data_IF_289489560389
#
_entry.id   IF_289489560389
#
_cell.length_a   1.000
_cell.length_b   1.000
_cell.length_c   1.000
_cell.angle_alpha   90.00
_cell.angle_beta   90.00
_cell.angle_gamma   90.00
#
_symmetry.space_group_name_H-M   'P 1'
#
loop_
_entity.id
_entity.type
_entity.pdbx_description
1 polymer ?
#
# COMPACT_ATOMS: atom_id res chain seq x y z
N UNK A 1 -15.79 13.77 -22.29
CA UNK A 1 -15.91 14.54 -21.25
C UNK A 1 -14.26 13.92 -20.83
N UNK A 2 -13.12 14.34 -20.91
CA UNK A 2 -11.80 13.64 -20.74
C UNK A 2 -11.29 14.72 -19.32
N UNK A 3 -11.70 14.42 -18.39
CA UNK A 3 -11.04 14.95 -17.15
C UNK A 3 -9.71 15.11 -16.95
N UNK A 4 -8.75 15.90 -17.48
CA UNK A 4 -7.49 16.03 -17.33
C UNK A 4 -7.35 15.74 -15.55
N UNK A 5 -6.87 14.91 -14.62
CA UNK A 5 -6.38 14.61 -13.86
C UNK A 5 -5.20 15.79 -13.31
N UNK A 6 -5.80 16.74 -13.26
CA UNK A 6 -4.57 17.69 -12.46
C UNK A 6 -3.91 17.81 -10.89
N UNK A 7 -3.19 16.78 -10.91
CA UNK A 7 -2.35 16.62 -9.15
C UNK A 7 -2.34 18.22 -9.13
N UNK A 8 -3.37 18.67 -7.96
CA UNK A 8 -2.85 19.75 -7.07
C UNK A 8 -1.72 19.55 -6.21
N UNK A 9 -1.58 20.64 -5.48
CA UNK A 9 -0.49 20.70 -4.60
C UNK A 9 -1.37 20.36 -3.17
N UNK A 10 -0.46 19.14 -2.76
CA UNK A 10 -1.68 18.90 -1.32
C UNK A 10 -1.11 20.36 -0.08
N UNK A 11 0.23 20.94 -0.24
CA UNK A 11 0.32 21.86 0.99
C UNK A 11 -0.61 23.21 0.35
N UNK A 12 -1.26 23.39 -0.22
CA UNK A 12 -2.13 24.22 -0.79
C UNK A 12 -3.78 24.19 -0.05
N UNK A 13 -3.86 23.18 0.15
CA UNK A 13 -5.04 22.82 1.03
C UNK A 13 -5.33 23.33 2.74
N UNK A 14 -4.55 23.74 3.32
CA UNK A 14 -4.87 23.98 4.54
C UNK A 14 -6.22 23.70 5.41
N UNK A 15 -6.63 22.14 4.95
CA UNK A 15 -8.59 21.80 5.05
C UNK A 15 -8.20 21.16 6.35
N UNK A 16 -9.38 20.34 6.60
CA UNK A 16 -9.69 19.52 7.95
C UNK A 16 -8.61 17.84 7.22
N UNK A 17 -8.17 17.55 8.33
CA UNK A 17 -7.09 16.36 8.74
C UNK A 17 -7.20 15.33 7.86
N UNK A 18 -8.46 15.16 7.40
CA UNK A 18 -9.16 14.68 5.83
C UNK A 18 -7.98 14.22 4.90
N UNK A 19 -7.83 15.75 4.45
CA UNK A 19 -7.49 15.61 2.92
C UNK A 19 -6.27 16.01 2.77
N UNK A 20 -5.55 16.61 3.79
CA UNK A 20 -4.08 16.27 3.55
C UNK A 20 -3.58 14.98 4.13
N UNK A 21 -4.57 13.84 4.84
CA UNK A 21 -4.50 12.61 4.89
C UNK A 21 -4.24 12.02 3.87
N UNK A 22 -5.31 12.20 2.67
CA UNK A 22 -5.68 11.64 1.20
C UNK A 22 -4.93 12.03 0.19
N UNK A 23 -4.32 13.28 0.22
CA UNK A 23 -3.47 13.85 -0.74
C UNK A 23 -1.84 13.14 -0.16
N UNK A 24 -1.53 13.39 0.99
CA UNK A 24 -0.07 12.60 1.03
C UNK A 24 -0.04 11.09 1.58
N UNK A 25 -0.82 10.45 1.37
CA UNK A 25 -1.29 9.09 1.36
C UNK A 25 -0.01 8.46 0.58
N UNK A 26 0.86 7.12 0.52
CA UNK A 26 1.38 7.34 -0.27
C UNK A 26 1.93 5.74 0.11
N UNK A 27 1.80 4.71 -1.22
CA UNK A 27 2.75 2.96 -0.93
C UNK A 27 3.64 3.32 -0.16
N UNK A 28 3.48 2.88 0.91
CA UNK A 28 5.07 2.58 2.02
C UNK A 28 5.31 1.42 1.48
N UNK A 29 7.47 1.58 1.45
CA UNK A 29 7.60 0.42 1.18
C UNK A 29 8.94 -0.24 2.10
N UNK A 30 8.79 0.23 3.26
CA UNK A 30 10.03 0.64 4.61
C UNK A 30 9.58 0.70 5.24
N UNK A 31 8.86 -0.58 6.22
CA UNK A 31 8.27 -0.30 7.11
C UNK A 31 9.13 -1.11 8.12
N UNK A 32 9.26 -0.23 10.06
CA UNK A 32 10.06 -1.55 10.52
C UNK A 32 9.63 -2.12 11.07
N UNK A 33 10.06 -3.51 12.00
CA UNK A 33 9.86 -4.69 11.87
C UNK A 33 9.09 -4.76 13.36
N UNK A 34 9.06 -3.45 14.00
CA UNK A 34 8.28 -3.44 15.58
C UNK A 34 6.70 -3.87 15.38
N UNK A 35 6.08 -5.02 15.65
CA UNK A 35 4.62 -5.50 16.27
C UNK A 35 3.75 -3.97 15.95
N UNK A 36 2.36 -4.29 15.32
CA UNK A 36 1.45 -3.25 15.91
C UNK A 36 0.26 -3.71 16.96
N UNK A 37 0.29 -2.62 17.75
CA UNK A 37 -0.25 -3.20 18.74
C UNK A 37 -2.09 -3.75 18.35
N UNK A 38 -2.17 -5.12 18.91
CA UNK A 38 -3.66 -5.52 18.44
C UNK A 38 -5.28 -4.54 17.92
N UNK A 39 -5.31 -3.78 19.49
CA UNK A 39 -6.29 -2.42 19.69
C UNK A 39 -6.42 -1.69 17.81
N UNK A 40 -4.83 -1.20 17.83
CA UNK A 40 -4.89 -0.55 16.61
C UNK A 40 -5.01 -1.20 15.23
N UNK A 41 -5.23 -2.49 15.33
CA UNK A 41 -5.14 -3.25 14.12
C UNK A 41 -6.72 -3.25 13.73
N UNK A 42 -7.40 -3.45 15.18
CA UNK A 42 -9.04 -3.64 15.65
C UNK A 42 -9.45 -2.66 14.93
N UNK A 43 -8.96 -1.13 15.67
CA UNK A 43 -9.51 0.37 14.88
C UNK A 43 -9.64 0.42 13.53
N UNK A 44 -8.42 -0.52 12.78
CA UNK A 44 -8.20 -0.01 11.65
C UNK A 44 -9.41 -1.05 10.86
N UNK A 45 -9.61 -2.36 11.24
CA UNK A 45 -10.49 -3.28 10.58
C UNK A 45 -11.78 -2.65 11.13
N UNK A 46 -12.20 -2.18 12.12
CA UNK A 46 -13.78 -1.56 12.12
C UNK A 46 -13.53 -0.11 11.36
N UNK A 47 -12.67 0.81 11.08
CA UNK A 47 -13.10 1.94 10.05
C UNK A 47 -12.86 1.07 8.60
N UNK A 48 -12.40 0.02 8.22
CA UNK A 48 -12.80 -0.62 6.48
C UNK A 48 -14.15 -1.10 7.08
N UNK A 49 -14.50 -1.25 7.54
CA UNK A 49 -16.16 -2.04 7.59
C UNK A 49 -17.42 -0.72 7.53
N UNK A 50 -16.90 0.15 7.87
CA UNK A 50 -17.31 1.66 7.81
C UNK A 50 -17.70 2.12 6.10
N UNK A 51 -16.78 0.86 5.16
CA UNK A 51 -16.56 1.41 3.63
C UNK A 51 -18.10 1.29 3.05
N UNK A 52 -18.86 1.49 1.94
CA UNK A 52 -20.18 0.80 1.65
C UNK A 52 -19.96 -0.52 0.77
N UNK A 53 -20.85 -1.45 0.85
CA UNK A 53 -21.11 -2.64 0.38
C UNK A 53 -22.60 -2.49 -0.44
N UNK A 54 -22.27 -3.36 -1.48
CA UNK A 54 -23.99 -3.24 -1.90
C UNK A 54 -24.74 -4.37 -1.44
N UNK A 55 -25.93 -3.63 -0.96
CA UNK A 55 -26.63 -3.70 0.15
C UNK A 55 -26.84 -4.11 1.35
N UNK A 56 -25.29 -3.65 1.71
CA UNK A 56 -24.82 -3.22 3.05
C UNK A 56 -24.55 -5.27 3.19
N UNK A 57 -24.06 -5.69 2.44
CA UNK A 57 -23.95 -7.16 3.07
C UNK A 57 -22.69 -7.16 3.55
N UNK A 58 -21.80 -6.84 3.40
CA UNK A 58 -20.56 -6.89 4.05
C UNK A 58 -19.32 -7.73 3.86
N UNK A 59 -20.05 -8.97 2.80
CA UNK A 59 -19.07 -10.15 2.47
C UNK A 59 -17.74 -9.79 2.11
N UNK A 60 -16.69 -9.68 2.95
CA UNK A 60 -15.76 -9.81 2.85
C UNK A 60 -14.91 -10.03 4.36
N UNK A 61 -13.95 -10.84 4.45
CA UNK A 61 -13.53 -11.24 5.57
C UNK A 61 -11.97 -10.84 6.07
N UNK A 62 -11.44 -10.54 6.78
CA UNK A 62 -10.21 -10.20 7.20
C UNK A 62 -9.46 -10.99 8.13
N UNK A 63 -8.01 -11.39 7.14
CA UNK A 63 -7.27 -12.21 7.54
C UNK A 63 -5.99 -11.91 8.48
N UNK A 64 -5.91 -11.34 9.76
CA UNK A 64 -4.80 -10.51 10.42
C UNK A 64 -3.37 -11.84 10.71
N UNK A 65 -2.57 -11.54 10.17
CA UNK A 65 -1.22 -12.57 10.28
C UNK A 65 -0.27 -12.00 11.14
N UNK A 66 -0.60 -11.67 12.02
CA UNK A 66 0.64 -11.47 13.76
C UNK A 66 1.66 -13.03 13.79
N UNK A 67 2.05 -14.20 13.36
CA UNK A 67 3.30 -14.46 13.38
C UNK A 67 3.84 -14.76 12.01
N UNK A 68 5.10 -14.22 12.35
CA UNK A 68 6.72 -14.02 11.81
C UNK A 68 7.12 -15.23 10.50
N UNK A 69 6.27 -16.51 11.21
CA UNK A 69 6.83 -17.92 10.59
C UNK A 69 6.21 -17.59 9.32
N UNK A 70 4.33 -17.75 9.40
CA UNK A 70 3.48 -17.16 8.38
C UNK A 70 4.20 -16.15 7.16
N UNK A 71 4.90 -14.85 7.69
CA UNK A 71 5.11 -13.93 6.98
C UNK A 71 6.30 -14.41 6.24
N UNK A 72 7.45 -15.20 6.93
CA UNK A 72 8.46 -16.13 6.21
C UNK A 72 7.89 -16.99 5.17
N UNK A 73 6.98 -17.41 5.34
CA UNK A 73 6.30 -18.82 4.41
C UNK A 73 5.61 -17.94 3.08
N UNK A 74 5.26 -16.77 3.36
CA UNK A 74 4.42 -15.80 2.48
C UNK A 74 5.45 -15.17 1.41
N UNK A 75 6.59 -14.65 1.66
CA UNK A 75 7.76 -14.06 0.95
C UNK A 75 8.40 -14.50 0.00
N UNK A 76 8.57 -15.80 -0.11
CA UNK A 76 9.01 -16.29 -1.45
C UNK A 76 7.87 -16.09 -2.37
N UNK A 77 6.60 -16.71 -1.95
CA UNK A 77 5.10 -16.29 -2.74
C UNK A 77 5.31 -14.91 -3.45
N UNK A 78 5.63 -13.63 -2.19
CA UNK A 78 5.21 -12.53 -3.17
C UNK A 78 6.16 -12.24 -3.93
N UNK A 79 7.64 -12.51 -3.64
CA UNK A 79 8.81 -12.39 -4.57
C UNK A 79 8.66 -12.80 -5.96
N UNK A 80 7.54 -13.74 -6.49
CA UNK A 80 7.14 -14.47 -7.57
C UNK A 80 6.37 -13.18 -7.66
N UNK A 81 5.23 -13.38 -7.07
CA UNK A 81 4.20 -12.23 -7.70
C UNK A 81 5.32 -10.54 -8.29
N UNK A 82 5.64 -9.90 -7.37
CA UNK A 82 6.61 -8.87 -7.28
C UNK A 82 7.46 -9.27 -9.24
N UNK A 83 8.48 -9.89 -8.91
CA UNK A 83 9.42 -10.32 -10.50
C UNK A 83 8.26 -10.52 -11.49
N UNK A 84 7.06 -10.84 -11.52
CA UNK A 84 5.94 -10.94 -12.40
C UNK A 84 5.63 -9.84 -12.65
N UNK A 85 5.03 -9.00 -12.05
CA UNK A 85 4.38 -7.61 -11.98
C UNK A 85 5.50 -7.14 -12.77
N UNK A 86 7.18 -6.85 -12.04
CA UNK A 86 8.40 -5.87 -12.74
C UNK A 86 9.00 -6.35 -14.35
N UNK A 87 8.25 -7.33 -14.62
CA UNK A 87 8.57 -8.21 -16.42
C UNK A 87 7.39 -7.43 -16.79
N UNK A 88 6.20 -7.29 -16.57
CA UNK A 88 5.49 -6.83 -17.18
C UNK A 88 4.57 -4.98 -16.76
N UNK A 89 3.88 -5.36 -15.93
CA UNK A 89 3.00 -4.10 -15.80
C UNK A 89 3.67 -3.07 -15.19
N UNK A 90 4.88 -3.39 -14.60
CA UNK A 90 5.67 -2.52 -13.83
C UNK A 90 7.36 -2.54 -14.49
N UNK A 91 7.06 -3.10 -16.00
CA UNK A 91 8.42 -2.78 -16.45
C UNK A 91 8.64 -1.45 -16.65
N UNK A 92 8.03 -0.25 -17.34
CA UNK A 92 8.13 1.18 -17.81
C UNK A 92 7.37 2.01 -17.28
N UNK A 93 7.89 3.04 -17.31
CA UNK A 93 7.32 3.92 -16.29
C UNK A 93 6.29 4.87 -16.81
N UNK A 94 4.91 4.47 -15.96
CA UNK A 94 3.71 5.16 -16.88
C UNK A 94 4.16 6.90 -17.22
N UNK A 95 2.75 6.97 -17.90
CA UNK A 95 2.94 8.45 -18.66
C UNK A 95 2.81 9.49 -17.44
N UNK A 96 3.65 10.47 -17.80
CA UNK A 96 3.45 11.91 -16.58
C UNK A 96 4.77 11.58 -15.62
N UNK A 97 5.33 10.06 -15.35
CA UNK A 97 6.72 9.88 -14.62
C UNK A 97 7.60 9.66 -15.21
N UNK A 98 9.02 11.12 -14.73
CA UNK A 98 10.21 10.69 -15.13
C UNK A 98 10.97 9.75 -14.70
N UNK A 99 11.59 8.87 -15.76
CA UNK A 99 12.65 7.71 -15.35
C UNK A 99 12.83 7.49 -13.80
N UNK A 100 13.69 8.60 -13.72
CA UNK A 100 14.58 8.66 -12.39
C UNK A 100 13.74 8.53 -10.90
N UNK A 101 12.24 8.94 -11.25
CA UNK A 101 11.12 9.06 -10.26
C UNK A 101 10.47 7.64 -10.45
N UNK A 102 10.55 6.94 -11.32
CA UNK A 102 9.94 5.77 -11.34
C UNK A 102 11.22 4.58 -10.92
N UNK A 103 12.66 5.00 -11.64
CA UNK A 103 13.50 4.09 -11.02
C UNK A 103 13.59 4.10 -9.53
N UNK A 104 13.25 5.23 -8.43
CA UNK A 104 13.18 4.97 -7.20
C UNK A 104 12.01 4.39 -6.63
N UNK A 105 11.27 4.64 -7.18
CA UNK A 105 9.72 3.59 -6.99
C UNK A 105 9.76 2.23 -7.06
N UNK A 106 10.78 1.87 -8.04
CA UNK A 106 11.30 0.48 -8.60
C UNK A 106 12.45 -0.03 -7.43
N UNK A 107 12.84 0.44 -6.77
CA UNK A 107 13.83 0.26 -5.97
C UNK A 107 13.29 0.00 -4.61
N UNK A 108 12.23 0.89 -4.66
CA UNK A 108 11.32 0.17 -3.04
C UNK A 108 10.57 -0.72 -3.12
N UNK A 109 10.06 -1.01 -4.27
CA UNK A 109 8.96 -2.07 -4.50
C UNK A 109 10.16 -3.28 -4.38
N UNK A 110 11.25 -3.47 -5.03
CA UNK A 110 12.56 -4.74 -4.50
C UNK A 110 12.99 -4.94 -3.36
N UNK A 111 13.24 -3.09 -2.61
CA UNK A 111 13.49 -3.74 -1.19
C UNK A 111 12.29 -3.98 -0.70
N UNK A 112 10.78 -3.67 -0.36
CA UNK A 112 9.50 -4.29 0.13
C UNK A 112 9.92 -5.86 -0.41
N UNK A 113 10.07 -6.22 -1.69
CA UNK A 113 9.71 -8.11 -1.68
C UNK A 113 11.08 -8.47 -1.09
N UNK A 114 12.16 -8.33 -0.91
CA UNK A 114 12.94 -8.75 -0.58
C UNK A 114 13.45 -8.27 1.17
N UNK A 115 12.10 -8.00 1.72
CA UNK A 115 12.54 -7.63 2.63
C UNK A 115 10.79 -7.97 3.60
N UNK A 116 10.33 -8.87 2.40
CA UNK A 116 8.99 -8.70 3.04
C UNK A 116 8.76 -9.44 4.73
N UNK A 117 9.50 -10.39 4.72
CA UNK A 117 9.26 -11.58 6.15
C UNK A 117 9.38 -10.45 7.50
N UNK A 118 10.13 -9.05 6.72
CA UNK A 118 10.10 -7.97 8.56
C UNK A 118 9.02 -7.33 8.47
N UNK A 119 8.00 -7.72 7.82
CA UNK A 119 6.85 -7.09 7.81
C UNK A 119 6.26 -6.83 9.35
N UNK A 120 5.57 -5.52 9.88
CA UNK A 120 5.30 -5.60 11.20
C UNK A 120 4.19 -6.67 11.70
N UNK A 121 4.32 -7.41 12.40
CA UNK A 121 3.67 -8.76 12.82
C UNK A 121 3.79 -8.40 14.75
#
# INVERSE_FOLDING_TARGET
MTMETVQADPSALGGPALFDTMSTMRAMRRLKPDAVPDETIEQLIQAAVWGPSGGNMQCYEYVVVTDRQVMARLAPLWKRCVDAYLATTGKYAPAGMDEAAYGRMVAAIEYQRDHFADTPV
#
